data_IF_946097815262
#
_entry.id   IF_946097815262
#
_cell.length_a   1.000
_cell.length_b   1.000
_cell.length_c   1.000
_cell.angle_alpha   90.00
_cell.angle_beta   90.00
_cell.angle_gamma   90.00
#
_symmetry.space_group_name_H-M   'P 1'
#
loop_
_entity.id
_entity.type
_entity.pdbx_description
1 polymer ?
#
# COMPACT_ATOMS: atom_id res chain seq x y z
N UNK A 1 -18.41 -9.07 -6.45
CA UNK A 1 -19.98 -9.38 -6.40
C UNK A 1 -19.54 -10.09 -4.85
N UNK A 2 -20.49 -9.63 -3.83
CA UNK A 2 -20.58 -10.45 -2.32
C UNK A 2 -20.67 -11.98 -2.73
N UNK A 3 -19.76 -12.60 -2.53
CA UNK A 3 -19.47 -13.70 -2.76
C UNK A 3 -20.25 -14.37 -1.46
N UNK A 4 -21.44 -15.13 -1.25
CA UNK A 4 -21.89 -15.37 0.06
C UNK A 4 -20.87 -16.43 0.84
N UNK A 5 -20.09 -15.80 1.93
CA UNK A 5 -19.27 -16.72 2.51
C UNK A 5 -19.58 -17.52 3.34
N UNK A 6 -19.69 -19.21 3.72
CA UNK A 6 -19.24 -19.82 4.38
C UNK A 6 -19.18 -19.51 5.85
N UNK A 7 -20.04 -18.51 6.34
CA UNK A 7 -19.78 -18.21 8.27
C UNK A 7 -18.77 -19.39 9.20
N UNK A 8 -18.67 -20.54 9.11
CA UNK A 8 -18.10 -21.59 9.89
C UNK A 8 -16.79 -21.56 9.16
N UNK A 9 -17.01 -21.97 8.01
CA UNK A 9 -15.44 -22.06 7.33
C UNK A 9 -14.31 -20.54 7.32
N UNK A 10 -15.45 -19.58 7.01
CA UNK A 10 -14.55 -18.41 7.17
C UNK A 10 -14.15 -17.84 8.58
N UNK A 11 -14.98 -18.18 9.30
CA UNK A 11 -14.78 -18.21 10.82
C UNK A 11 -13.76 -18.89 11.51
N UNK A 12 -13.45 -19.80 11.26
CA UNK A 12 -12.51 -21.19 11.05
C UNK A 12 -11.32 -20.49 10.98
N UNK A 13 -10.96 -20.10 9.23
CA UNK A 13 -9.79 -19.37 9.03
C UNK A 13 -9.03 -18.23 9.84
N UNK A 14 -10.26 -17.32 10.12
CA UNK A 14 -9.82 -16.03 11.51
C UNK A 14 -9.47 -16.83 12.11
N UNK A 15 -9.91 -17.87 13.03
CA UNK A 15 -9.85 -18.79 14.08
C UNK A 15 -8.18 -18.71 13.85
N UNK A 16 -7.64 -19.45 12.70
CA UNK A 16 -6.16 -20.02 12.47
C UNK A 16 -5.22 -18.36 12.24
N UNK A 17 -5.58 -17.78 11.44
CA UNK A 17 -4.68 -16.52 11.07
C UNK A 17 -4.74 -15.86 12.13
N UNK A 18 -6.10 -15.38 12.77
CA UNK A 18 -5.88 -13.94 13.74
C UNK A 18 -5.84 -13.30 13.08
N UNK A 19 -6.10 -12.55 11.96
CA UNK A 19 -5.46 -10.97 11.05
C UNK A 19 -6.25 -10.28 12.34
N UNK A 20 -4.95 -9.38 12.29
CA UNK A 20 -5.18 -7.86 13.26
C UNK A 20 -4.10 -6.67 12.78
N UNK A 21 -4.54 -5.79 12.91
CA UNK A 21 -3.67 -4.38 12.84
C UNK A 21 -2.56 -5.14 13.05
N UNK A 22 -1.44 -5.03 12.35
CA UNK A 22 -0.17 -4.92 12.20
C UNK A 22 0.86 -3.57 12.84
N UNK A 23 1.37 -4.76 13.75
CA UNK A 23 2.12 -3.46 14.88
C UNK A 23 3.37 -3.23 14.53
N UNK A 24 4.40 -4.56 14.22
CA UNK A 24 5.29 -4.84 13.87
C UNK A 24 6.02 -5.39 12.54
N UNK A 25 7.50 -5.54 13.01
CA UNK A 25 7.67 -6.27 11.43
C UNK A 25 7.71 -7.81 11.36
N UNK A 26 7.71 -8.50 12.66
CA UNK A 26 7.55 -9.58 12.82
C UNK A 26 6.24 -9.95 12.22
N UNK A 27 4.97 -8.99 12.67
CA UNK A 27 3.98 -9.38 12.44
C UNK A 27 3.52 -9.31 10.89
N UNK A 28 4.71 -8.23 10.14
CA UNK A 28 4.73 -8.11 8.74
C UNK A 28 4.77 -9.30 8.13
N UNK A 29 6.34 -9.61 8.49
CA UNK A 29 6.82 -10.80 7.90
C UNK A 29 5.91 -11.90 7.74
N UNK A 30 5.56 -12.54 9.17
CA UNK A 30 4.66 -14.12 8.99
C UNK A 30 2.99 -13.51 8.36
N UNK A 31 2.50 -12.04 8.08
CA UNK A 31 1.34 -12.15 7.19
C UNK A 31 1.76 -11.96 5.98
N UNK A 32 2.78 -11.75 5.53
CA UNK A 32 3.48 -11.90 3.96
C UNK A 32 3.64 -13.30 3.76
N UNK A 33 4.38 -14.37 4.55
CA UNK A 33 3.94 -15.70 4.39
C UNK A 33 3.36 -16.29 4.29
N UNK A 34 1.87 -15.78 5.27
CA UNK A 34 0.89 -16.39 4.65
C UNK A 34 0.12 -16.33 3.29
N UNK A 35 0.13 -14.85 3.19
CA UNK A 35 -0.66 -14.41 1.90
C UNK A 35 0.47 -15.18 0.58
N UNK A 36 1.88 -15.41 0.67
CA UNK A 36 2.46 -16.07 -0.07
C UNK A 36 1.99 -17.43 -0.12
N UNK A 37 2.24 -18.30 0.60
CA UNK A 37 1.25 -19.58 0.73
C UNK A 37 -0.18 -19.45 0.08
N UNK A 38 -0.99 -18.90 -0.02
CA UNK A 38 -1.84 -18.97 -0.35
C UNK A 38 -2.19 -18.11 -1.61
N UNK A 39 -0.96 -17.49 -2.19
CA UNK A 39 -0.89 -17.02 -4.02
C UNK A 39 -0.25 -18.32 -4.33
N UNK A 40 0.61 -19.24 -3.88
CA UNK A 40 0.91 -20.37 -4.70
C UNK A 40 0.11 -21.30 -5.21
N UNK A 41 -1.28 -21.22 -4.60
CA UNK A 41 -2.20 -21.85 -4.38
C UNK A 41 -3.32 -22.06 -5.63
N UNK A 42 -3.18 -20.19 -5.67
CA UNK A 42 -3.94 -19.08 -6.89
C UNK A 42 -5.68 -19.91 -6.89
N UNK A 43 -5.64 -20.53 -8.07
CA UNK A 43 -6.89 -20.47 -8.73
C UNK A 43 -7.66 -21.46 -7.31
N UNK A 44 -6.67 -22.43 -6.65
CA UNK A 44 -7.20 -23.57 -5.81
C UNK A 44 -8.05 -22.87 -4.32
N UNK A 45 -8.08 -21.51 -4.37
CA UNK A 45 -8.32 -20.48 -3.07
C UNK A 45 -10.18 -21.01 -3.33
N UNK A 46 -10.39 -21.57 -2.02
CA UNK A 46 -11.75 -20.98 -1.77
C UNK A 46 -12.54 -19.77 -1.59
N UNK A 47 -13.65 -19.03 -1.68
CA UNK A 47 -14.35 -18.09 -1.64
C UNK A 47 -13.46 -17.46 -0.43
N UNK A 48 -13.51 -18.22 1.09
CA UNK A 48 -13.73 -17.59 2.13
C UNK A 48 -11.52 -17.40 1.95
N UNK A 49 -11.13 -18.29 1.37
CA UNK A 49 -9.69 -18.26 1.43
C UNK A 49 -9.36 -16.65 0.59
N UNK A 50 -9.76 -16.57 -0.76
CA UNK A 50 -9.59 -15.45 -1.02
C UNK A 50 -10.19 -13.94 -0.65
N UNK A 51 -11.59 -14.23 0.19
CA UNK A 51 -11.73 -12.98 1.08
C UNK A 51 -10.47 -12.87 2.36
N UNK A 52 -10.01 -13.84 2.68
CA UNK A 52 -8.73 -13.72 4.16
C UNK A 52 -7.98 -13.21 3.18
N UNK A 53 -7.38 -13.35 2.00
CA UNK A 53 -6.30 -13.15 1.27
C UNK A 53 -6.05 -11.88 1.05
N UNK A 54 -7.58 -11.29 0.53
CA UNK A 54 -7.79 -9.53 0.50
C UNK A 54 -8.11 -9.26 2.20
N UNK A 55 -8.12 -9.64 2.77
CA UNK A 55 -7.93 -8.69 4.07
C UNK A 55 -6.69 -8.74 4.42
N UNK A 56 -5.84 -9.64 4.47
CA UNK A 56 -4.53 -9.68 4.75
C UNK A 56 -3.60 -9.09 3.82
N UNK A 57 -4.30 -8.75 2.80
CA UNK A 57 -3.45 -7.64 1.73
C UNK A 57 -3.44 -6.47 2.15
N UNK A 58 -4.73 -6.23 2.53
CA UNK A 58 -5.34 -4.91 3.25
C UNK A 58 -4.49 -4.38 4.28
N UNK A 59 -4.14 -5.26 5.27
CA UNK A 59 -3.22 -5.23 6.78
C UNK A 59 -1.93 -4.51 6.34
N UNK A 60 -1.47 -5.26 5.44
CA UNK A 60 0.02 -4.75 4.87
C UNK A 60 0.05 -3.90 4.18
N UNK A 61 -0.73 -3.35 3.12
CA UNK A 61 -1.01 -2.24 2.79
C UNK A 61 -0.99 -0.67 3.89
N UNK A 62 -1.89 -1.34 4.89
CA UNK A 62 -1.62 0.10 5.90
C UNK A 62 -0.47 0.13 6.33
N UNK A 63 -0.20 -1.21 6.83
CA UNK A 63 1.19 -1.30 7.92
C UNK A 63 2.36 -0.30 6.98
N UNK A 64 2.60 -1.28 5.41
CA UNK A 64 3.54 -0.12 4.51
C UNK A 64 3.40 1.33 4.74
N UNK A 65 2.16 1.74 4.39
CA UNK A 65 1.84 3.40 4.60
C UNK A 65 2.03 4.15 5.85
N UNK A 66 2.20 3.38 6.90
CA UNK A 66 2.03 3.98 7.97
C UNK A 66 4.11 4.00 8.25
N UNK A 67 4.92 3.25 7.54
CA UNK A 67 6.14 3.08 7.39
C UNK A 67 6.59 4.06 6.59
N UNK A 68 6.38 4.33 5.36
CA UNK A 68 6.05 5.36 4.57
C UNK A 68 7.03 6.62 5.64
N UNK A 69 8.22 6.98 5.63
CA UNK A 69 8.09 8.65 6.52
C UNK A 69 7.50 9.63 5.35
N UNK A 70 6.71 10.39 6.31
CA UNK A 70 6.14 11.34 5.03
C UNK A 70 7.50 12.27 5.55
N UNK A 71 8.36 12.39 4.70
CA UNK A 71 9.59 13.57 4.32
C UNK A 71 8.39 14.46 4.05
N UNK A 72 8.00 15.57 4.42
CA UNK A 72 7.86 16.70 3.50
C UNK A 72 8.84 16.98 2.65
N UNK A 73 9.03 16.49 1.56
CA UNK A 73 9.25 16.67 -0.17
C UNK A 73 9.74 18.38 0.18
N UNK A 74 11.34 18.78 0.07
CA UNK A 74 11.14 20.01 0.57
C UNK A 74 10.43 21.15 -0.86
N UNK A 75 10.09 22.17 -0.32
CA UNK A 75 9.66 22.56 -1.65
C UNK A 75 10.54 23.03 -2.92
N UNK A 76 11.87 22.88 -2.50
CA UNK A 76 12.59 22.61 -4.35
C UNK A 76 12.23 21.51 -4.89
N UNK A 77 12.13 19.51 -4.21
CA UNK A 77 12.07 18.87 -4.80
C UNK A 77 10.64 18.51 -5.28
N UNK A 78 9.73 19.26 -5.00
CA UNK A 78 8.39 19.47 -5.15
C UNK A 78 8.39 19.96 -6.33
N UNK A 79 9.00 21.64 -6.63
CA UNK A 79 9.09 21.91 -7.94
C UNK A 79 10.05 21.38 -8.74
N UNK A 80 10.92 20.56 -9.07
CA UNK A 80 11.75 19.41 -9.64
C UNK A 80 10.88 18.84 -10.49
N UNK A 81 10.30 18.16 -9.42
CA UNK A 81 8.73 17.14 -9.44
C UNK A 81 8.31 17.79 -11.13
N UNK A 82 8.12 18.87 -10.52
CA UNK A 82 6.52 19.35 -11.26
C UNK A 82 6.91 20.10 -12.32
N UNK A 83 8.36 20.60 -12.56
CA UNK A 83 8.81 20.91 -13.53
C UNK A 83 9.32 19.48 -14.87
N UNK A 84 9.93 18.70 -14.22
CA UNK A 84 10.10 17.12 -14.76
C UNK A 84 8.81 17.27 -15.46
N UNK A 85 7.71 16.83 -14.76
CA UNK A 85 6.25 16.24 -15.17
C UNK A 85 5.75 17.15 -15.86
N UNK A 86 5.85 18.30 -16.47
CA UNK A 86 5.40 19.69 -17.24
C UNK A 86 6.88 19.59 -18.34
N UNK A 87 7.40 19.22 -18.34
CA UNK A 87 8.77 19.54 -19.17
C UNK A 87 9.20 21.09 -19.19
N UNK A 88 9.18 21.54 -18.39
CA UNK A 88 9.20 23.19 -17.72
C UNK A 88 10.93 23.23 -17.68
N UNK A 89 11.90 23.94 -17.79
CA UNK A 89 12.89 24.70 -17.46
C UNK A 89 13.04 25.55 -16.63
N UNK A 90 14.12 26.13 -15.89
CA UNK A 90 14.44 26.78 -15.02
C UNK A 90 14.07 28.43 -15.83
N UNK A 91 14.14 28.54 -17.03
CA UNK A 91 14.23 29.43 -18.10
C UNK A 91 12.56 29.72 -18.25
N UNK A 92 11.34 28.78 -17.74
CA UNK A 92 10.19 29.09 -18.12
C UNK A 92 9.52 29.02 -16.78
N UNK A 93 10.01 29.50 -15.59
CA UNK A 93 9.52 29.69 -14.56
C UNK A 93 10.02 31.58 -14.25
N UNK A 94 10.62 32.01 -14.80
CA UNK A 94 10.67 33.35 -14.97
C UNK A 94 9.99 34.76 -15.24
N UNK A 95 9.52 35.00 -14.56
CA UNK A 95 8.45 36.17 -14.48
C UNK A 95 7.26 35.24 -13.46
N UNK A 96 7.35 34.15 -12.90
CA UNK A 96 6.37 33.22 -12.14
C UNK A 96 6.50 33.16 -10.84
N UNK A 97 8.48 33.20 -10.44
CA UNK A 97 8.88 32.86 -9.76
C UNK A 97 10.32 34.15 -9.66
N UNK A 98 10.59 35.40 -9.30
CA UNK A 98 11.33 36.27 -9.28
C UNK A 98 12.67 35.71 -9.47
N UNK A 99 13.47 36.28 -10.68
CA UNK A 99 13.58 37.14 -11.18
C UNK A 99 14.05 37.32 -12.64
N UNK A 100 14.00 38.62 -13.18
CA UNK A 100 15.18 39.88 -13.77
C UNK A 100 14.80 40.97 -12.89
N UNK A 101 15.84 40.98 -11.99
CA UNK A 101 16.20 42.14 -11.04
C UNK A 101 17.56 42.85 -11.25
N UNK A 102 18.18 43.47 -12.04
CA UNK A 102 18.76 44.68 -12.85
C UNK A 102 19.73 43.13 -13.52
#
# INVERSE_FOLDING_TARGET
MATTLDSKTYGSLLAKYQPKIIASEDEYNHTLESIEQMMVRGEELTPEENSLLELLSILVEIYEESQVPVEPSSPQNILLHLMDARQLKQSDLVGVIGSKLK
#
